data_IF_320547273700
#
_entry.id   IF_320547273700
#
_cell.length_a   1.000
_cell.length_b   1.000
_cell.length_c   1.000
_cell.angle_alpha   90.00
_cell.angle_beta   90.00
_cell.angle_gamma   90.00
#
_symmetry.space_group_name_H-M   'P 1'
#
loop_
_entity.id
_entity.type
_entity.pdbx_description
1 polymer ?
#
# COMPACT_ATOMS: atom_id res chain seq x y z
N UNK A 1 -6.23 -10.86 16.78
CA UNK A 1 -5.10 -10.90 16.44
C UNK A 1 -3.94 -10.92 17.37
N UNK A 2 -3.38 -11.62 17.32
CA UNK A 2 -2.09 -11.21 18.51
C UNK A 2 -1.49 -9.86 17.86
N UNK A 3 -0.20 -9.64 18.63
CA UNK A 3 0.28 -8.30 18.79
C UNK A 3 1.51 -9.02 17.72
N UNK A 4 2.16 -9.66 17.55
CA UNK A 4 3.65 -10.21 16.65
C UNK A 4 2.86 -10.41 15.01
N UNK A 5 1.26 -11.04 15.06
CA UNK A 5 1.29 -11.44 13.54
C UNK A 5 0.48 -10.15 13.30
N UNK A 6 0.45 -9.16 14.22
CA UNK A 6 -0.22 -7.77 13.20
C UNK A 6 1.24 -6.96 13.30
N UNK A 7 2.20 -6.89 13.76
CA UNK A 7 2.88 -5.90 13.33
C UNK A 7 3.51 -6.70 12.15
N UNK A 8 3.65 -8.22 11.90
CA UNK A 8 4.24 -8.77 11.04
C UNK A 8 3.44 -8.88 9.75
N UNK A 9 2.12 -8.10 9.76
CA UNK A 9 1.10 -8.11 8.41
C UNK A 9 1.45 -6.77 7.95
N UNK A 10 1.80 -5.71 9.39
CA UNK A 10 2.06 -4.24 9.34
C UNK A 10 3.15 -3.83 8.56
N UNK A 11 4.31 -5.13 8.66
CA UNK A 11 5.76 -4.86 7.84
C UNK A 11 5.71 -5.14 6.46
N UNK A 12 4.93 -5.94 6.36
CA UNK A 12 4.90 -6.76 5.21
C UNK A 12 3.93 -6.04 3.65
N UNK A 13 2.61 -4.92 4.50
CA UNK A 13 2.09 -4.03 3.88
C UNK A 13 2.92 -2.63 3.46
N UNK A 14 3.83 -2.26 4.30
CA UNK A 14 5.14 -1.52 4.27
C UNK A 14 6.13 -2.29 3.22
N UNK A 15 6.57 -3.25 3.18
CA UNK A 15 7.31 -4.11 2.19
C UNK A 15 6.75 -3.79 0.65
N UNK A 16 5.51 -4.61 1.10
CA UNK A 16 4.74 -3.88 -0.94
C UNK A 16 4.46 -2.93 -1.24
N UNK A 17 4.37 -1.62 -0.17
CA UNK A 17 4.49 -0.43 -0.78
C UNK A 17 5.53 0.06 -0.96
N UNK A 18 7.03 -0.45 -0.83
CA UNK A 18 8.04 0.30 -1.09
C UNK A 18 8.40 -0.28 -2.63
N UNK A 19 8.16 -1.55 -2.65
CA UNK A 19 8.47 -2.75 -3.77
C UNK A 19 7.50 -2.01 -4.84
N UNK A 20 6.48 -1.43 -4.48
CA UNK A 20 5.43 -0.87 -5.50
C UNK A 20 6.25 0.81 -5.97
N UNK A 21 6.42 1.52 -5.03
CA UNK A 21 7.35 2.62 -5.13
C UNK A 21 8.84 2.15 -6.08
N UNK A 22 9.08 1.45 -5.83
CA UNK A 22 10.42 0.58 -6.76
C UNK A 22 10.02 0.86 -8.35
N UNK A 23 9.10 -0.15 -8.51
CA UNK A 23 8.46 -0.42 -9.77
C UNK A 23 8.11 0.54 -10.10
N UNK A 24 7.12 2.00 -9.27
CA UNK A 24 6.96 3.07 -10.04
C UNK A 24 7.82 3.87 -10.69
N UNK A 25 8.95 3.90 -10.08
CA UNK A 25 9.81 4.68 -10.30
C UNK A 25 10.68 4.37 -12.20
N UNK A 26 10.80 2.92 -11.99
CA UNK A 26 10.97 1.65 -13.09
C UNK A 26 10.43 2.26 -14.12
N UNK A 27 9.27 2.26 -14.20
CA UNK A 27 7.88 2.31 -15.09
C UNK A 27 8.12 3.86 -15.51
N UNK A 28 8.44 4.98 -14.34
CA UNK A 28 8.74 6.60 -14.60
C UNK A 28 9.92 6.54 -15.47
N UNK A 29 10.87 5.93 -15.46
CA UNK A 29 12.36 5.98 -16.12
C UNK A 29 12.14 5.72 -17.43
N UNK A 30 10.66 5.03 -17.82
CA UNK A 30 11.01 4.32 -19.25
C UNK A 30 9.73 4.47 -19.88
N UNK A 31 9.56 5.93 -19.52
CA UNK A 31 8.09 6.42 -19.60
C UNK A 31 7.06 6.26 -20.02
N UNK A 32 6.18 5.40 -18.59
CA UNK A 32 5.46 3.84 -18.98
C UNK A 32 4.39 4.71 -17.99
N UNK A 33 3.93 6.17 -17.93
CA UNK A 33 3.04 6.93 -17.01
C UNK A 33 2.07 6.44 -16.19
N UNK A 34 0.89 5.43 -17.02
CA UNK A 34 -0.22 4.96 -16.66
C UNK A 34 0.30 3.91 -15.77
N UNK A 35 0.99 3.26 -16.69
CA UNK A 35 1.43 2.18 -14.99
C UNK A 35 2.69 2.50 -13.63
N UNK A 36 3.32 3.70 -14.24
CA UNK A 36 3.54 4.25 -13.13
C UNK A 36 2.43 4.61 -11.98
N UNK A 37 1.41 5.63 -12.65
CA UNK A 37 0.50 5.99 -11.69
C UNK A 37 -0.43 5.18 -10.95
N UNK A 38 -0.57 3.79 -11.76
CA UNK A 38 -1.06 2.93 -10.72
C UNK A 38 -0.60 2.14 -9.73
N UNK A 39 1.28 2.10 -10.08
CA UNK A 39 1.84 1.41 -8.52
C UNK A 39 2.10 2.34 -7.51
N UNK A 40 1.97 3.64 -7.94
CA UNK A 40 2.05 5.02 -7.00
C UNK A 40 0.48 4.81 -6.53
N UNK A 41 -0.39 4.42 -6.78
CA UNK A 41 -1.66 4.16 -6.30
C UNK A 41 -1.98 3.18 -5.36
N UNK A 42 -1.15 2.36 -5.84
CA UNK A 42 -1.13 0.60 -5.09
C UNK A 42 -0.04 0.88 -3.88
N UNK A 43 0.83 1.26 -3.75
CA UNK A 43 2.20 1.80 -2.71
C UNK A 43 1.46 2.89 -1.50
N UNK A 44 0.49 3.86 -1.82
CA UNK A 44 -0.47 4.43 -1.20
C UNK A 44 -1.50 3.85 -0.52
N UNK A 45 -2.20 2.53 -1.32
CA UNK A 45 -2.99 2.08 -0.94
C UNK A 45 -3.00 0.47 0.24
N UNK A 46 -1.77 0.13 0.06
CA UNK A 46 -0.55 -0.47 0.97
C UNK A 46 -0.08 -0.03 2.15
N UNK A 47 0.11 1.23 2.43
CA UNK A 47 0.69 2.13 3.39
C UNK A 47 -0.59 2.39 4.12
N UNK A 48 -1.54 2.90 3.60
CA UNK A 48 -2.94 3.28 4.63
C UNK A 48 -3.66 1.92 5.05
N UNK A 49 -3.29 1.13 4.92
CA UNK A 49 -3.49 -0.20 5.08
C UNK A 49 -3.24 -0.93 6.09
N UNK A 50 -1.64 -0.63 6.01
CA UNK A 50 -0.95 -0.49 7.02
C UNK A 50 -1.24 0.28 8.49
N UNK A 51 -1.32 1.22 8.25
CA UNK A 51 -1.64 2.56 8.94
C UNK A 51 -3.06 2.19 9.48
N UNK A 52 -4.11 1.15 8.94
CA UNK A 52 -5.05 1.16 9.26
C UNK A 52 -5.19 -0.11 10.32
N UNK A 53 -4.29 -1.21 10.02
CA UNK A 53 -4.05 -2.08 10.81
C UNK A 53 -3.19 -1.40 12.43
N UNK A 54 -3.01 -0.30 12.33
CA UNK A 54 -2.52 -0.55 13.91
C UNK A 54 -3.44 0.49 14.39
N UNK A 55 -4.51 0.86 13.88
CA UNK A 55 -5.96 1.04 14.61
C UNK A 55 -7.14 0.38 14.62
N UNK A 56 -6.44 -1.41 13.81
CA UNK A 56 -7.95 -2.20 14.37
C UNK A 56 -8.75 -2.22 12.97
N UNK A 57 -8.43 -1.46 12.09
CA UNK A 57 -9.23 -0.95 11.03
C UNK A 57 -9.10 -1.48 9.82
N UNK A 58 -9.70 -2.09 9.22
CA UNK A 58 -9.33 -2.58 7.44
C UNK A 58 -10.77 -2.29 6.59
N UNK A 59 -10.63 -1.52 5.83
CA UNK A 59 -11.09 -1.47 4.25
C UNK A 59 -10.81 -2.63 3.03
N UNK A 60 -11.39 -3.20 2.46
CA UNK A 60 -11.25 -4.39 1.93
C UNK A 60 -11.33 -3.97 0.73
N UNK A 61 -12.08 -2.66 0.41
CA UNK A 61 -12.17 -2.21 -1.14
C UNK A 61 -12.05 -0.57 -1.43
N UNK A 62 -11.61 -0.87 -2.40
CA UNK A 62 -10.34 0.44 -2.84
C UNK A 62 -11.56 1.70 -2.68
N UNK A 63 -13.34 1.28 -2.95
CA UNK A 63 -14.16 2.60 -2.67
C UNK A 63 -14.51 2.75 -1.55
N UNK A 64 -14.02 2.18 -0.52
CA UNK A 64 -14.47 2.11 1.00
C UNK A 64 -13.43 3.07 2.12
N UNK A 65 -12.19 2.99 1.38
CA UNK A 65 -11.19 4.16 1.48
C UNK A 65 -11.54 5.77 1.19
N UNK A 66 -12.71 6.35 0.56
CA UNK A 66 -12.88 8.20 0.79
C UNK A 66 -13.77 8.23 1.57
N UNK A 67 -13.81 7.06 2.81
CA UNK A 67 -15.22 7.77 3.97
C UNK A 67 -14.28 7.41 5.25
N UNK A 68 -13.17 8.13 5.29
CA UNK A 68 -12.44 8.61 7.01
C UNK A 68 -12.14 9.95 6.57
#
# INVERSE_FOLDING_TARGET
MNDDAKNALISYRMERAAESVKAAQLMLDNAMLTSAMNRIYYAMFYAVQAVLTTKNASFSKHGQVKGY
#
